data_IF_306218161395
#
_entry.id   IF_306218161395
#
_cell.length_a   1.000
_cell.length_b   1.000
_cell.length_c   1.000
_cell.angle_alpha   90.00
_cell.angle_beta   90.00
_cell.angle_gamma   90.00
#
_symmetry.space_group_name_H-M   'P 1'
#
loop_
_entity.id
_entity.type
_entity.pdbx_description
1 polymer ?
#
# COMPACT_ATOMS: atom_id res chain seq x y z
N UNK A 1 26.62 2.75 -7.60
CA UNK A 1 25.90 3.46 -8.23
C UNK A 1 24.33 3.64 -8.23
N UNK A 2 23.33 4.36 -7.58
CA UNK A 2 22.38 4.27 -7.52
C UNK A 2 21.97 4.13 -9.48
N UNK A 3 20.68 2.85 -9.30
CA UNK A 3 20.19 2.46 -11.19
C UNK A 3 19.04 3.35 -11.31
N UNK A 4 18.43 4.05 -10.09
CA UNK A 4 17.13 4.73 -9.99
C UNK A 4 17.23 6.23 -9.92
N UNK A 5 16.56 7.06 -10.53
CA UNK A 5 16.23 8.38 -9.99
C UNK A 5 15.12 8.37 -8.91
N UNK A 6 14.94 9.81 -8.84
CA UNK A 6 13.35 9.97 -7.78
C UNK A 6 12.33 10.03 -8.02
N UNK A 7 11.30 9.23 -8.06
CA UNK A 7 10.21 9.27 -8.24
C UNK A 7 9.21 10.48 -8.64
N UNK A 8 9.97 11.70 -8.19
CA UNK A 8 9.39 13.35 -8.67
C UNK A 8 10.41 13.80 -9.66
N UNK A 9 11.44 13.38 -10.10
CA UNK A 9 12.20 13.39 -11.40
C UNK A 9 11.22 13.55 -12.72
N UNK A 10 11.61 14.87 -13.49
CA UNK A 10 10.92 15.56 -14.93
C UNK A 10 10.22 13.99 -15.19
N UNK A 11 9.28 14.25 -15.75
CA UNK A 11 8.17 13.69 -17.25
C UNK A 11 8.00 14.03 -17.80
N UNK A 12 8.21 13.90 -19.22
CA UNK A 12 7.80 14.65 -20.24
C UNK A 12 6.65 13.95 -20.52
N UNK A 13 4.92 14.42 -21.40
CA UNK A 13 3.94 13.69 -21.34
C UNK A 13 3.69 12.77 -22.52
N UNK A 14 5.06 12.44 -23.39
CA UNK A 14 4.95 11.26 -24.27
C UNK A 14 5.29 10.25 -23.10
N UNK A 15 6.26 10.22 -22.23
CA UNK A 15 6.96 9.20 -21.33
C UNK A 15 5.62 8.96 -20.67
N UNK A 16 5.02 9.50 -19.77
CA UNK A 16 3.71 9.89 -19.26
C UNK A 16 2.74 8.60 -19.70
N UNK A 17 2.25 9.03 -21.06
CA UNK A 17 1.22 7.96 -21.58
C UNK A 17 1.99 6.84 -21.92
N UNK A 18 3.18 6.52 -22.52
CA UNK A 18 3.39 5.48 -22.83
C UNK A 18 3.88 4.19 -21.47
N UNK A 19 3.84 5.14 -20.49
CA UNK A 19 4.22 4.07 -19.15
C UNK A 19 2.90 3.68 -18.88
N UNK A 20 1.77 4.19 -19.02
CA UNK A 20 0.37 3.70 -18.93
C UNK A 20 0.14 2.15 -19.38
N UNK A 21 0.59 2.22 -20.87
CA UNK A 21 0.45 0.77 -21.93
C UNK A 21 1.09 -0.04 -21.14
N UNK A 22 2.54 0.27 -20.80
CA UNK A 22 3.61 -0.43 -20.17
C UNK A 22 3.24 -1.09 -18.82
N UNK A 23 2.94 -0.34 -18.20
CA UNK A 23 2.14 -0.66 -16.75
C UNK A 23 1.03 -1.08 -16.77
N UNK A 24 -0.01 -1.51 -18.06
CA UNK A 24 -1.25 -2.24 -18.05
C UNK A 24 -0.66 -3.76 -18.65
N UNK A 25 0.24 -3.70 -19.20
CA UNK A 25 0.93 -4.94 -19.96
C UNK A 25 1.42 -5.67 -18.30
N UNK A 26 2.46 -5.23 -17.75
CA UNK A 26 3.04 -5.40 -16.05
C UNK A 26 1.68 -5.97 -15.48
N UNK A 27 0.75 -5.44 -15.22
CA UNK A 27 -0.61 -5.69 -14.74
C UNK A 27 -1.13 -7.18 -15.27
N UNK A 28 -1.18 -7.07 -16.14
CA UNK A 28 -2.01 -8.21 -16.52
C UNK A 28 -0.91 -9.50 -16.42
N UNK A 29 0.55 -9.45 -16.47
CA UNK A 29 1.54 -10.31 -16.63
C UNK A 29 1.71 -10.18 -15.15
N UNK A 30 1.71 -9.44 -13.93
CA UNK A 30 2.24 -10.07 -12.74
C UNK A 30 0.42 -10.12 -11.96
N UNK A 31 -0.82 -9.83 -12.37
CA UNK A 31 -1.54 -10.34 -11.58
C UNK A 31 -2.78 -11.15 -11.93
N UNK A 32 -2.75 -11.80 -13.21
CA UNK A 32 -3.24 -12.48 -13.81
C UNK A 32 -4.41 -11.70 -14.78
N UNK A 33 -5.72 -12.32 -14.83
CA UNK A 33 -7.01 -12.41 -14.79
C UNK A 33 -7.92 -11.87 -14.15
N UNK A 34 -8.94 -10.93 -14.31
CA UNK A 34 -9.79 -10.26 -13.42
C UNK A 34 -10.92 -11.19 -12.98
N UNK A 35 -11.10 -11.55 -11.48
CA UNK A 35 -12.29 -12.23 -11.53
C UNK A 35 -13.24 -10.90 -10.68
N UNK A 36 -14.01 -10.59 -11.31
CA UNK A 36 -15.02 -9.29 -11.14
C UNK A 36 -16.17 -9.85 -9.75
N UNK A 37 -16.63 -10.96 -9.89
CA UNK A 37 -17.70 -11.52 -9.13
C UNK A 37 -16.88 -12.13 -7.51
N UNK A 38 -15.92 -12.25 -7.52
CA UNK A 38 -14.72 -12.60 -6.35
C UNK A 38 -14.20 -10.91 -6.10
N UNK A 39 -13.98 -9.72 -7.21
CA UNK A 39 -12.92 -8.91 -6.49
C UNK A 39 -11.75 -8.98 -6.35
N UNK A 40 -10.89 -10.05 -6.93
CA UNK A 40 -10.37 -10.63 -7.00
C UNK A 40 -9.34 -10.77 -8.53
N UNK A 41 -7.70 -11.25 -8.50
CA UNK A 41 -7.18 -11.52 -9.32
C UNK A 41 -6.64 -12.99 -9.58
N UNK A 42 -6.95 -13.45 -10.70
CA UNK A 42 -6.16 -14.95 -10.66
C UNK A 42 -4.76 -15.43 -10.23
N UNK A 43 -3.72 -14.30 -10.36
CA UNK A 43 -2.59 -14.97 -9.96
C UNK A 43 -2.15 -14.66 -8.35
N UNK A 44 -3.08 -13.83 -7.46
CA UNK A 44 -3.33 -12.71 -6.81
C UNK A 44 -4.26 -13.75 -5.91
N UNK A 45 -5.45 -14.57 -6.29
CA UNK A 45 -6.08 -15.18 -5.27
C UNK A 45 -4.89 -17.15 -5.39
N UNK A 46 -4.15 -17.07 -6.03
CA UNK A 46 -3.25 -18.14 -5.55
C UNK A 46 -2.05 -18.07 -4.93
N UNK A 47 -1.64 -16.68 -4.64
CA UNK A 47 -0.86 -16.00 -3.48
C UNK A 47 -1.10 -16.52 -2.19
N UNK A 48 -2.26 -15.84 -1.96
CA UNK A 48 -3.27 -16.02 -1.15
C UNK A 48 -3.91 -17.48 -1.04
N UNK A 49 -4.06 -18.00 -1.33
CA UNK A 49 -4.25 -19.35 -1.70
C UNK A 49 -2.69 -20.18 -0.82
N UNK A 50 -2.27 -19.52 -1.11
CA UNK A 50 -0.41 -20.01 -0.23
C UNK A 50 -0.13 -19.99 0.50
N UNK A 51 -0.58 -18.57 1.56
CA UNK A 51 -0.47 -17.82 2.42
C UNK A 51 -1.69 -19.09 3.68
N UNK A 52 -2.69 -19.15 2.95
CA UNK A 52 -3.65 -19.58 3.62
C UNK A 52 -3.48 -21.25 4.02
N UNK A 53 -3.11 -21.55 3.12
CA UNK A 53 -2.41 -23.19 3.67
C UNK A 53 -0.95 -23.35 4.11
N UNK A 54 0.08 -22.35 3.82
CA UNK A 54 1.02 -22.33 5.00
C UNK A 54 0.55 -22.76 6.72
N UNK A 55 -0.44 -22.33 6.87
CA UNK A 55 -1.28 -22.46 8.27
C UNK A 55 -0.13 -21.80 9.59
N UNK A 56 1.08 -20.70 9.56
CA UNK A 56 1.26 -20.14 10.46
C UNK A 56 1.26 -19.78 11.37
N UNK A 57 0.99 -20.36 12.83
CA UNK A 57 0.75 -19.76 13.55
C UNK A 57 1.23 -19.16 15.03
N UNK A 58 1.48 -17.76 15.55
CA UNK A 58 2.08 -17.63 16.40
C UNK A 58 2.46 -18.23 17.63
N UNK A 59 3.33 -18.59 18.04
CA UNK A 59 3.36 -19.59 19.27
C UNK A 59 3.11 -18.66 20.38
N UNK A 60 3.19 -17.63 20.66
CA UNK A 60 3.00 -17.03 21.66
C UNK A 60 1.34 -16.41 21.28
N UNK A 61 0.50 -16.49 21.88
CA UNK A 61 -0.50 -16.05 22.11
C UNK A 61 -0.08 -14.38 21.92
N UNK A 62 -1.04 -13.76 21.98
CA UNK A 62 -1.39 -11.88 22.53
C UNK A 62 -1.35 -12.59 24.19
N UNK A 63 -0.49 -12.01 24.68
CA UNK A 63 -0.86 -12.23 26.39
C UNK A 63 -2.29 -11.85 26.54
N UNK A 64 -3.01 -10.76 25.84
CA UNK A 64 -4.16 -11.02 26.55
C UNK A 64 -5.13 -10.28 25.13
N UNK A 65 -5.83 -11.56 24.57
CA UNK A 65 -6.06 -11.31 23.20
C UNK A 65 -7.68 -10.30 23.23
N UNK A 66 -7.75 -10.22 24.61
CA UNK A 66 -9.46 -9.41 25.30
C UNK A 66 -9.23 -7.90 24.69
N UNK A 67 -7.90 -7.76 25.85
CA UNK A 67 -7.44 -6.54 25.27
C UNK A 67 -7.06 -5.90 23.43
N UNK A 68 -6.49 -6.94 22.44
CA UNK A 68 -6.92 -6.46 21.18
C UNK A 68 -8.39 -6.41 20.77
N UNK A 69 -9.11 -7.04 20.99
CA UNK A 69 -10.89 -7.29 20.22
C UNK A 69 -11.47 -5.57 21.12
N UNK A 70 -10.91 -5.49 22.61
CA UNK A 70 -11.54 -3.69 23.63
C UNK A 70 -10.67 -3.00 22.10
N UNK A 71 -9.83 -2.46 21.77
CA UNK A 71 -8.86 -1.58 21.02
C UNK A 71 -8.90 -1.37 19.69
N UNK A 72 -9.05 -2.79 18.80
CA UNK A 72 -8.73 -2.74 17.84
C UNK A 72 -9.74 -1.87 16.53
N UNK A 73 -10.89 -1.71 17.04
CA UNK A 73 -12.32 -0.48 16.46
C UNK A 73 -12.06 0.44 16.70
N UNK A 74 -11.29 1.11 17.88
CA UNK A 74 -11.57 2.09 18.72
C UNK A 74 -10.81 2.12 20.17
N UNK A 75 -9.39 2.95 19.94
CA UNK A 75 -8.86 2.61 20.96
C UNK A 75 -9.47 3.13 22.37
N UNK A 76 -9.49 2.39 23.92
CA UNK A 76 -10.36 2.50 24.75
C UNK A 76 -9.06 2.64 26.14
N UNK A 77 -8.19 1.91 26.13
CA UNK A 77 -7.10 1.85 26.55
C UNK A 77 -6.11 2.79 26.32
N UNK A 78 -5.18 3.14 27.72
CA UNK A 78 -3.95 4.40 27.06
C UNK A 78 -2.86 2.88 26.97
N UNK A 79 -2.43 3.70 25.41
CA UNK A 79 -1.53 2.75 24.59
C UNK A 79 -0.23 2.60 24.64
N UNK A 80 0.37 3.44 25.89
CA UNK A 80 1.09 2.71 26.60
C UNK A 80 1.13 1.59 27.77
N UNK A 81 -0.24 1.34 28.03
CA UNK A 81 -0.55 -0.02 28.85
C UNK A 81 -0.54 -1.23 27.73
N UNK A 82 -0.87 -1.20 26.37
CA UNK A 82 -0.81 -1.93 25.67
C UNK A 82 0.53 -2.80 25.47
N UNK A 83 0.98 -4.20 25.23
CA UNK A 83 2.29 -4.81 25.02
C UNK A 83 2.28 -4.63 23.26
N UNK A 84 3.36 -4.32 22.72
CA UNK A 84 4.00 -4.00 21.10
C UNK A 84 3.30 -4.60 20.10
N UNK A 85 3.20 -5.74 20.67
CA UNK A 85 2.22 -6.92 19.53
C UNK A 85 0.95 -6.13 18.86
N UNK A 86 0.25 -6.17 20.42
CA UNK A 86 -1.11 -5.57 20.39
C UNK A 86 -1.48 -4.71 19.89
N UNK A 87 -0.55 -3.18 20.15
CA UNK A 87 -0.31 -2.14 19.44
C UNK A 87 -0.38 -2.26 17.91
N UNK A 88 0.63 -3.18 17.50
CA UNK A 88 1.24 -3.65 16.46
C UNK A 88 -0.46 -3.72 15.52
N UNK A 89 -0.84 -4.99 16.10
CA UNK A 89 -2.23 -5.20 15.54
C UNK A 89 -3.27 -4.68 15.40
N UNK A 90 -3.87 -3.37 16.21
CA UNK A 90 -4.74 -2.84 16.24
C UNK A 90 -4.24 -1.53 15.30
N UNK A 91 -3.22 -1.01 15.37
CA UNK A 91 -2.53 0.14 14.61
C UNK A 91 -2.88 -0.84 12.73
N UNK A 92 -2.67 -2.00 12.76
CA UNK A 92 -2.55 -2.63 11.09
C UNK A 92 -4.26 -2.43 10.91
N UNK A 93 -4.97 -3.07 11.87
CA UNK A 93 -6.38 -2.89 11.62
C UNK A 93 -7.09 -1.71 11.69
N UNK A 94 -6.50 -1.09 11.93
CA UNK A 94 -7.27 0.95 11.68
C UNK A 94 -6.59 1.42 10.24
N UNK A 95 -5.64 0.66 9.82
CA UNK A 95 -4.91 1.05 8.55
C UNK A 95 -5.85 0.41 7.72
N UNK A 96 -5.85 -0.62 7.62
CA UNK A 96 -6.50 -1.62 6.87
C UNK A 96 -7.80 -1.61 6.04
N UNK A 97 -8.17 -0.72 7.28
CA UNK A 97 -10.02 -0.73 7.58
C UNK A 97 -10.40 0.84 7.10
N UNK A 98 -8.73 1.84 7.01
CA UNK A 98 -9.33 3.03 6.21
C UNK A 98 -8.81 2.29 4.56
N UNK A 99 -8.20 1.76 4.44
CA UNK A 99 -8.23 1.13 2.73
C UNK A 99 -9.33 0.65 2.25
N UNK A 100 -9.74 -0.38 2.72
CA UNK A 100 -11.00 -1.09 2.90
C UNK A 100 -12.12 -0.26 2.65
N UNK A 101 -12.23 0.88 3.11
CA UNK A 101 -13.14 1.73 3.21
C UNK A 101 -13.06 2.72 1.53
N UNK A 102 -12.04 2.87 1.88
CA UNK A 102 -11.69 3.51 0.21
C UNK A 102 -12.15 3.04 -0.48
N UNK A 103 -11.24 2.15 -0.83
CA UNK A 103 -11.47 1.22 -2.13
C UNK A 103 -12.76 0.72 -2.47
N UNK A 104 -13.76 0.29 -1.19
CA UNK A 104 -15.01 0.03 -1.10
C UNK A 104 -16.04 0.90 -1.63
N UNK A 105 -15.84 2.30 -1.30
CA UNK A 105 -16.43 3.52 -1.62
C UNK A 105 -16.20 4.23 -2.96
N UNK A 106 -15.35 3.57 -3.62
CA UNK A 106 -14.76 3.82 -4.95
C UNK A 106 -15.14 2.88 -6.21
N UNK A 107 -15.24 1.65 -5.75
CA UNK A 107 -15.58 0.19 -6.40
C UNK A 107 -16.23 0.29 -7.59
N UNK A 108 -17.49 0.89 -7.32
CA UNK A 108 -19.44 1.26 -7.81
C UNK A 108 -18.85 2.03 -8.99
N UNK A 109 -18.00 3.34 -8.62
CA UNK A 109 -18.39 4.29 -9.23
C UNK A 109 -16.75 3.87 -10.57
N UNK A 110 -16.19 2.48 -10.51
CA UNK A 110 -15.33 2.32 -11.73
C UNK A 110 -16.04 1.34 -12.85
N UNK A 111 -15.94 1.70 -13.82
CA UNK A 111 -16.35 0.64 -14.54
C UNK A 111 -16.23 -0.92 -14.90
N UNK A 112 -16.83 -1.61 -15.13
CA UNK A 112 -15.84 -3.22 -15.16
C UNK A 112 -15.14 -3.17 -16.40
N UNK A 113 -14.65 -3.95 -16.57
CA UNK A 113 -13.34 -4.77 -17.44
C UNK A 113 -14.48 -4.70 -18.51
N UNK A 114 -15.54 -5.29 -18.95
CA UNK A 114 -16.45 -5.28 -20.19
C UNK A 114 -16.81 -4.30 -20.49
N UNK A 115 -17.44 -3.48 -20.01
CA UNK A 115 -17.54 -1.27 -19.77
C UNK A 115 -16.33 -0.66 -19.91
N UNK A 116 -15.56 -1.13 -19.75
CA UNK A 116 -14.05 0.04 -19.65
C UNK A 116 -13.87 0.53 -21.00
N UNK A 117 -13.72 1.83 -21.40
CA UNK A 117 -13.16 2.53 -22.91
C UNK A 117 -12.09 2.86 -23.00
N UNK A 118 -11.18 2.09 -21.68
CA UNK A 118 -10.28 3.24 -21.95
C UNK A 118 -9.12 2.14 -20.96
N UNK A 119 -7.47 2.52 -21.52
CA UNK A 119 -6.21 1.83 -20.66
C UNK A 119 -6.28 2.12 -19.19
N UNK A 120 -6.29 3.17 -18.91
CA UNK A 120 -6.71 4.40 -17.74
C UNK A 120 -7.84 3.63 -16.69
N UNK A 121 -9.11 3.44 -16.79
CA UNK A 121 -10.32 2.92 -16.45
C UNK A 121 -9.92 1.69 -15.84
N UNK A 122 -9.21 0.46 -17.08
CA UNK A 122 -9.21 -0.93 -16.77
C UNK A 122 -7.79 -1.04 -15.82
N UNK A 123 -7.01 -0.65 -16.41
CA UNK A 123 -5.91 0.12 -14.38
C UNK A 123 -6.62 0.04 -13.56
N UNK A 124 -7.41 1.36 -13.22
CA UNK A 124 -7.77 2.00 -11.91
C UNK A 124 -8.79 0.47 -11.58
N UNK A 125 -9.38 -0.43 -12.32
CA UNK A 125 -10.10 -1.59 -12.15
C UNK A 125 -9.60 -2.51 -11.68
N UNK A 126 -8.06 -3.27 -12.29
CA UNK A 126 -7.15 -3.90 -11.83
C UNK A 126 -6.53 -3.74 -10.70
N UNK A 127 -6.29 -2.45 -10.32
CA UNK A 127 -5.74 -1.54 -9.04
C UNK A 127 -7.01 -2.35 -8.33
N UNK A 128 -7.78 -1.70 -8.30
CA UNK A 128 -8.69 -2.11 -6.94
C UNK A 128 -9.40 -3.56 -6.97
N UNK A 129 -8.65 -4.06 -7.69
CA UNK A 129 -8.88 -5.83 -7.22
C UNK A 129 -8.10 -6.43 -6.43
N UNK A 130 -6.41 -5.71 -6.85
CA UNK A 130 -5.34 -5.45 -5.60
C UNK A 130 -5.35 -5.28 -5.09
N UNK A 131 -6.02 -4.01 -4.65
CA UNK A 131 -6.67 -3.67 -3.21
C UNK A 131 -7.31 -4.31 -2.27
N UNK A 132 -7.94 -5.26 -2.94
CA UNK A 132 -9.14 -5.92 -2.20
C UNK A 132 -8.03 -7.42 -1.69
N UNK A 133 -7.02 -7.82 -2.67
CA UNK A 133 -6.33 -9.20 -1.78
C UNK A 133 -5.41 -8.58 -0.75
N UNK A 134 -4.82 -7.02 -0.75
CA UNK A 134 -3.87 -6.36 0.30
C UNK A 134 -5.00 -6.33 1.58
N UNK A 135 -5.92 -6.32 1.81
CA UNK A 135 -7.19 -6.85 2.54
C UNK A 135 -7.33 -7.88 2.88
N UNK A 136 -6.93 -8.71 2.35
CA UNK A 136 -7.37 -10.44 2.69
C UNK A 136 -6.02 -10.71 3.42
N UNK A 137 -4.87 -10.25 2.96
CA UNK A 137 -3.89 -10.10 3.43
C UNK A 137 -3.54 -9.71 4.80
N UNK A 138 -4.33 -8.81 4.83
CA UNK A 138 -3.98 -8.09 6.42
C UNK A 138 -4.34 -9.23 7.11
N UNK A 139 -6.07 -9.71 6.62
CA UNK A 139 -6.67 -10.85 7.50
C UNK A 139 -6.14 -11.83 7.85
N UNK A 140 -5.16 -12.51 6.84
CA UNK A 140 -4.57 -13.41 7.24
C UNK A 140 -3.27 -13.17 8.09
N UNK A 141 -2.41 -12.47 8.32
CA UNK A 141 -1.87 -11.50 9.13
C UNK A 141 -2.50 -11.60 10.76
N UNK A 142 -3.85 -11.00 10.79
CA UNK A 142 -4.54 -11.57 12.01
C UNK A 142 -4.82 -12.61 12.40
N UNK A 143 -4.69 -13.59 11.26
CA UNK A 143 -4.86 -15.25 11.53
C UNK A 143 -3.60 -16.19 12.07
N UNK A 144 -2.49 -15.24 11.55
CA UNK A 144 -0.98 -15.84 12.24
C UNK A 144 -1.16 -15.82 13.51
N UNK A 145 -1.90 -14.38 14.38
CA UNK A 145 -2.15 -14.27 15.81
C UNK A 145 -3.20 -14.92 16.54
N UNK A 146 -3.66 -15.95 15.81
CA UNK A 146 -5.17 -16.75 16.07
C UNK A 146 -6.34 -15.27 16.18
N UNK A 147 -6.35 -14.46 15.54
CA UNK A 147 -6.91 -13.58 15.74
C UNK A 147 -8.49 -13.56 14.91
N UNK A 148 -8.88 -14.59 15.06
CA UNK A 148 -10.33 -15.31 13.53
C UNK A 148 -11.33 -14.56 14.08
N UNK A 149 -11.59 -13.71 14.71
CA UNK A 149 -13.32 -12.44 15.35
C UNK A 149 -12.92 -11.49 15.27
N UNK A 150 -12.55 -11.41 13.69
CA UNK A 150 -12.24 -10.06 13.59
C UNK A 150 -13.40 -9.35 12.44
N UNK A 151 -14.24 -8.14 12.89
CA UNK A 151 -15.16 -8.32 12.11
C UNK A 151 -14.61 -6.25 10.99
N UNK A 152 -14.91 -6.70 9.37
CA UNK A 152 -15.01 -5.40 8.85
C UNK A 152 -15.70 -4.30 9.06
N UNK A 153 -15.83 -3.85 9.84
CA UNK A 153 -16.72 -2.30 10.35
C UNK A 153 -16.58 -0.90 9.59
N UNK A 154 -17.44 -0.39 8.80
CA UNK A 154 -17.11 0.33 7.93
C UNK A 154 -16.74 1.91 8.57
N UNK A 155 -15.94 3.00 8.43
CA UNK A 155 -15.71 3.95 8.92
C UNK A 155 -16.80 4.77 9.41
N UNK A 156 -16.96 5.77 10.16
CA UNK A 156 -17.84 6.68 10.68
C UNK A 156 -18.55 7.61 9.40
N UNK A 157 -19.76 7.69 9.81
CA UNK A 157 -21.01 8.41 8.89
C UNK A 157 -19.92 9.27 8.12
N UNK A 158 -19.07 10.14 8.63
CA UNK A 158 -18.54 10.99 8.07
C UNK A 158 -17.29 10.97 7.04
N UNK A 159 -16.41 9.98 7.54
CA UNK A 159 -15.18 9.61 6.81
C UNK A 159 -16.23 8.59 5.70
N UNK A 160 -16.89 7.72 5.65
CA UNK A 160 -17.64 6.96 4.66
C UNK A 160 -18.04 8.15 3.23
N UNK A 161 -18.44 9.26 4.19
CA UNK A 161 -18.99 9.84 2.71
C UNK A 161 -17.71 11.20 2.24
N UNK A 162 -17.01 11.52 2.88
CA UNK A 162 -15.57 11.68 2.15
C UNK A 162 -15.27 10.75 0.96
N UNK A 163 -14.79 9.50 1.71
CA UNK A 163 -14.48 8.75 0.48
C UNK A 163 -15.27 8.24 -0.87
N UNK A 164 -16.42 8.50 -0.32
CA UNK A 164 -17.74 8.46 -1.64
C UNK A 164 -17.76 9.60 -2.34
N UNK A 165 -17.44 10.74 -2.12
CA UNK A 165 -17.46 12.22 -3.04
C UNK A 165 -16.10 11.87 -3.83
N UNK A 166 -14.78 11.73 -3.02
CA UNK A 166 -13.40 11.92 -3.29
C UNK A 166 -13.54 11.42 -5.23
N UNK A 167 -13.53 10.22 -5.48
CA UNK A 167 -14.40 10.02 -6.90
C UNK A 167 -14.80 11.11 -7.95
N UNK A 168 -15.03 11.79 -7.47
CA UNK A 168 -16.61 12.51 -8.23
C UNK A 168 -15.52 13.46 -8.39
N UNK A 169 -14.45 14.27 -7.68
CA UNK A 169 -13.51 15.44 -8.24
C UNK A 169 -12.91 14.99 -9.70
N UNK A 170 -12.32 16.19 -10.43
CA UNK A 170 -11.71 15.85 -11.50
C UNK A 170 -10.37 15.07 -11.36
N UNK A 171 -9.92 14.31 -11.95
CA UNK A 171 -8.67 13.11 -11.64
C UNK A 171 -7.39 14.46 -11.33
N UNK A 172 -7.53 15.51 -12.13
CA UNK A 172 -6.05 16.51 -11.98
C UNK A 172 -6.68 16.71 -10.93
N UNK A 173 -7.33 17.50 -10.04
CA UNK A 173 -7.45 17.71 -8.70
C UNK A 173 -7.08 16.62 -7.76
N UNK A 174 -7.64 15.18 -8.18
CA UNK A 174 -7.27 14.30 -7.23
C UNK A 174 -5.66 13.39 -7.55
N UNK A 175 -5.05 13.81 -8.73
CA UNK A 175 -4.05 12.53 -9.11
C UNK A 175 -2.77 13.27 -8.15
N UNK A 176 -2.75 14.11 -7.45
CA UNK A 176 -1.70 14.85 -6.25
C UNK A 176 -2.18 14.05 -5.11
N UNK A 177 -2.95 14.62 -4.68
CA UNK A 177 -3.45 13.51 -3.67
C UNK A 177 -3.57 12.18 -2.88
N UNK A 178 -4.20 11.86 -4.25
CA UNK A 178 -4.12 10.21 -4.72
C UNK A 178 -2.47 9.50 -4.49
N UNK A 179 -1.59 10.08 -5.26
CA UNK A 179 -0.36 9.52 -5.54
C UNK A 179 0.46 10.18 -3.90
N UNK A 180 0.00 11.31 -3.06
CA UNK A 180 0.97 11.27 -1.58
C UNK A 180 0.43 10.16 -1.27
N UNK A 181 -1.07 9.77 -1.27
CA UNK A 181 -1.65 8.25 -0.26
C UNK A 181 -0.97 7.18 -0.67
N UNK A 182 -0.59 6.89 -2.08
CA UNK A 182 0.19 5.97 -2.31
C UNK A 182 1.67 5.64 -1.43
N UNK A 183 2.14 7.11 -1.83
CA UNK A 183 3.08 7.36 -1.41
C UNK A 183 3.87 6.91 0.01
N UNK A 184 2.35 7.73 0.74
CA UNK A 184 2.68 7.38 2.33
C UNK A 184 2.08 5.64 2.53
N UNK A 185 1.17 4.94 2.46
CA UNK A 185 1.24 3.54 2.25
C UNK A 185 2.63 2.63 2.20
N UNK A 186 2.94 2.95 0.79
CA UNK A 186 4.41 2.66 0.70
C UNK A 186 5.71 2.62 1.72
N UNK A 187 5.49 4.01 2.27
CA UNK A 187 6.71 4.19 3.10
C UNK A 187 6.19 3.36 4.48
N UNK A 188 4.91 3.40 4.92
CA UNK A 188 4.52 2.57 6.26
C UNK A 188 4.85 1.29 6.01
N UNK A 189 4.16 0.98 4.96
CA UNK A 189 4.69 -0.88 4.67
C UNK A 189 6.54 -0.91 4.67
N UNK A 190 7.70 -0.16 4.56
CA UNK A 190 9.00 -0.19 4.86
C UNK A 190 8.71 0.01 6.60
N UNK A 191 8.30 0.90 7.01
CA UNK A 191 9.00 1.11 8.57
C UNK A 191 7.71 -0.21 9.11
N UNK A 192 6.63 -1.12 8.68
CA UNK A 192 6.30 -2.08 9.19
C UNK A 192 7.47 -3.09 9.05
N UNK A 193 7.93 -3.14 7.94
CA UNK A 193 8.70 -4.49 7.82
C UNK A 193 10.40 -4.00 8.59
N UNK A 194 10.58 -3.36 9.02
CA UNK A 194 11.54 -2.85 10.24
C UNK A 194 11.18 -3.12 11.36
N UNK A 195 10.25 -2.76 11.71
CA UNK A 195 9.41 -2.84 13.27
C UNK A 195 8.99 -4.80 13.25
N UNK A 196 8.83 -5.60 12.47
CA UNK A 196 8.74 -6.67 12.76
C UNK A 196 9.54 -7.60 13.37
N UNK A 197 11.12 -7.23 12.98
CA UNK A 197 12.41 -7.38 13.43
C UNK A 197 12.45 -7.25 15.03
N UNK A 198 11.95 -5.91 15.69
CA UNK A 198 11.64 -5.97 17.29
C UNK A 198 10.67 -6.45 17.89
N UNK A 199 9.74 -6.36 17.25
CA UNK A 199 8.22 -6.84 17.53
C UNK A 199 8.44 -8.49 18.08
N UNK A 200 8.66 -8.91 17.16
CA UNK A 200 8.55 -10.50 16.59
C UNK A 200 10.01 -10.78 16.53
N UNK A 201 10.95 -10.37 17.79
CA UNK A 201 12.13 -11.03 17.66
C UNK A 201 12.28 -12.83 17.99
N UNK A 202 11.53 -12.69 19.12
CA UNK A 202 10.85 -13.95 19.70
C UNK A 202 10.33 -15.22 18.83
N UNK A 203 9.69 -14.39 17.49
CA UNK A 203 9.09 -15.48 16.76
C UNK A 203 8.90 -15.41 15.24
N UNK A 204 9.85 -16.04 15.01
CA UNK A 204 10.95 -15.81 13.57
C UNK A 204 10.17 -16.40 12.62
N UNK A 205 9.46 -17.73 12.70
CA UNK A 205 8.35 -18.12 11.54
C UNK A 205 7.29 -17.18 11.39
N UNK A 206 6.38 -17.16 12.27
CA UNK A 206 6.01 -15.20 12.40
C UNK A 206 6.13 -14.51 11.51
N UNK A 207 7.11 -13.97 12.37
CA UNK A 207 7.54 -12.78 11.52
C UNK A 207 8.00 -12.88 10.05
N UNK A 208 8.33 -13.89 9.53
CA UNK A 208 8.86 -14.16 8.66
C UNK A 208 7.55 -14.49 7.46
N UNK A 209 6.66 -15.41 7.69
CA UNK A 209 5.27 -15.38 7.23
C UNK A 209 4.89 -13.99 7.18
N UNK A 210 4.28 -12.72 8.04
CA UNK A 210 3.69 -11.69 8.01
C UNK A 210 4.88 -10.61 6.90
N UNK A 211 5.88 -10.81 6.91
CA UNK A 211 7.12 -10.10 6.07
C UNK A 211 6.73 -10.63 4.55
N UNK A 212 6.59 -12.12 4.58
CA UNK A 212 6.11 -12.51 3.22
C UNK A 212 4.90 -11.65 2.86
N UNK A 213 3.78 -11.44 3.58
CA UNK A 213 2.48 -10.96 3.09
C UNK A 213 2.69 -9.27 2.69
N UNK A 214 3.43 -8.73 3.77
CA UNK A 214 3.71 -7.38 3.61
C UNK A 214 4.50 -7.19 2.01
N UNK A 215 5.29 -7.99 2.25
CA UNK A 215 6.51 -7.84 0.67
C UNK A 215 5.28 -7.81 -0.60
N UNK A 216 4.50 -9.08 -0.62
CA UNK A 216 3.31 -8.93 -1.67
C UNK A 216 2.41 -7.53 -1.71
N UNK A 217 2.44 -6.93 -0.89
CA UNK A 217 1.64 -5.49 -0.63
C UNK A 217 2.48 -5.05 -0.91
N UNK A 218 3.60 -4.48 -0.93
CA UNK A 218 4.80 -3.82 -1.02
C UNK A 218 5.20 -3.94 -2.41
N UNK A 219 4.93 -4.75 -3.39
CA UNK A 219 5.53 -5.28 -4.49
C UNK A 219 4.40 -4.24 -5.68
N UNK A 220 3.37 -4.36 -5.42
CA UNK A 220 2.18 -4.02 -5.54
C UNK A 220 2.14 -2.07 -5.21
N UNK A 221 2.32 -1.78 -4.55
CA UNK A 221 2.41 -0.73 -3.67
C UNK A 221 3.37 0.13 -4.50
N UNK A 222 4.44 -0.14 -4.81
CA UNK A 222 5.62 0.35 -5.51
C UNK A 222 5.02 0.65 -6.79
N UNK A 223 4.32 -0.72 -7.63
CA UNK A 223 4.15 -0.32 -8.73
C UNK A 223 3.08 0.94 -8.75
N UNK A 224 1.73 0.93 -8.01
CA UNK A 224 0.79 1.88 -7.61
C UNK A 224 1.35 3.25 -7.83
N UNK A 225 2.23 3.34 -6.87
CA UNK A 225 2.89 4.83 -6.89
C UNK A 225 4.02 4.87 -8.06
N UNK A 226 4.51 4.11 -8.34
CA UNK A 226 4.72 4.76 -10.03
C UNK A 226 3.75 4.94 -11.60
N UNK A 227 2.92 4.17 -11.29
CA UNK A 227 1.34 4.39 -11.73
C UNK A 227 0.39 5.53 -11.74
N UNK A 228 0.47 5.99 -10.47
CA UNK A 228 -0.06 7.13 -9.89
C UNK A 228 1.03 8.52 -10.21
N UNK A 229 2.02 8.58 -10.43
CA UNK A 229 2.83 9.43 -10.69
C UNK A 229 2.92 9.83 -12.24
N UNK A 230 2.31 8.63 -13.35
CA UNK A 230 2.25 9.67 -14.59
C UNK A 230 0.69 10.18 -14.91
N UNK A 231 0.29 10.35 -13.79
CA UNK A 231 -1.20 11.48 -13.99
C UNK A 231 -0.54 12.79 -13.81
N UNK A 232 0.41 13.16 -12.83
CA UNK A 232 0.58 13.99 -12.74
C UNK A 232 1.77 14.66 -13.19
N UNK A 233 1.59 15.60 -13.58
CA UNK A 233 2.30 16.78 -14.70
C UNK A 233 3.15 17.96 -13.92
N UNK A 234 4.14 18.77 -14.08
CA UNK A 234 5.26 19.21 -12.98
C UNK A 234 4.77 19.94 -12.21
N UNK A 235 3.26 21.05 -12.06
CA UNK A 235 2.66 21.79 -11.46
C UNK A 235 2.04 20.58 -10.29
N UNK A 236 1.62 18.94 -10.36
CA UNK A 236 0.66 18.36 -9.92
C UNK A 236 2.21 17.48 -8.91
N UNK A 237 3.25 17.40 -8.84
CA UNK A 237 4.55 16.96 -8.39
C UNK A 237 4.90 17.98 -7.96
N UNK A 238 4.74 19.48 -8.11
CA UNK A 238 4.98 20.44 -7.00
C UNK A 238 3.92 20.80 -6.06
N UNK A 239 2.74 20.53 -6.10
CA UNK A 239 1.56 19.95 -4.83
C UNK A 239 1.81 19.46 -4.38
N UNK A 240 2.25 17.94 -4.85
CA UNK A 240 2.64 16.70 -4.56
C UNK A 240 3.30 17.09 -3.00
N UNK A 241 4.25 17.55 -3.59
CA UNK A 241 5.51 17.67 -2.76
C UNK A 241 5.34 18.05 -1.24
N UNK A 242 4.06 19.46 -1.57
CA UNK A 242 3.69 20.03 -0.62
C UNK A 242 2.78 19.98 0.36
N UNK A 243 2.09 18.54 -0.08
CA UNK A 243 1.36 17.73 0.50
C UNK A 243 1.38 16.37 1.26
N UNK A 244 2.76 15.86 1.32
CA UNK A 244 3.21 14.99 1.88
C UNK A 244 3.41 15.31 3.87
N UNK A 245 3.86 16.67 4.16
CA UNK A 245 3.83 16.73 5.48
C UNK A 245 2.33 16.56 6.02
N UNK A 246 1.22 17.62 5.20
CA UNK A 246 0.55 17.68 5.97
C UNK A 246 -0.05 16.28 6.13
N UNK A 247 -0.50 15.96 4.78
CA UNK A 247 -1.11 14.54 4.80
C UNK A 247 -0.57 13.32 5.35
N UNK A 248 0.45 13.63 5.61
CA UNK A 248 0.84 12.09 6.82
C UNK A 248 0.61 12.49 8.16
N UNK A 249 0.69 13.73 8.43
CA UNK A 249 0.16 14.53 9.97
C UNK A 249 -1.07 14.36 10.01
N UNK A 250 -2.17 14.25 9.45
CA UNK A 250 -3.15 14.84 9.12
C UNK A 250 -3.95 12.88 9.48
N UNK A 251 -3.46 12.08 8.83
CA UNK A 251 -3.79 10.69 8.51
C UNK A 251 -3.25 10.24 10.01
N UNK A 252 -2.23 10.17 10.46
CA UNK A 252 -1.63 9.73 11.74
C UNK A 252 -1.74 10.00 12.86
N UNK A 253 -2.32 11.06 12.65
CA UNK A 253 -3.25 11.82 13.66
C UNK A 253 -4.27 11.38 14.14
N UNK A 254 -5.22 10.58 13.53
CA UNK A 254 -6.65 9.85 13.05
C UNK A 254 -5.72 8.34 14.01
N UNK A 255 -4.78 7.67 13.97
CA UNK A 255 -4.29 6.48 14.19
C UNK A 255 -3.24 6.37 15.27
N UNK A 256 -3.98 7.02 16.65
CA UNK A 256 -3.39 7.24 18.07
C UNK A 256 -2.23 5.86 18.03
N UNK A 257 -1.93 4.94 17.84
CA UNK A 257 -1.38 3.86 18.21
C UNK A 257 -0.12 4.04 17.59
N UNK A 258 -0.05 4.71 16.42
CA UNK A 258 1.05 5.71 15.41
C UNK A 258 2.51 6.43 16.24
N UNK A 259 1.80 7.06 17.28
CA UNK A 259 2.56 7.74 18.07
C UNK A 259 3.56 6.85 18.68
N UNK A 260 3.13 5.88 19.11
CA UNK A 260 4.20 4.68 19.93
C UNK A 260 5.36 3.55 18.80
N UNK A 261 4.95 3.38 17.60
CA UNK A 261 4.87 2.71 17.06
C UNK A 261 5.99 3.52 15.87
N UNK A 262 5.77 4.79 15.31
CA UNK A 262 6.35 5.04 14.42
C UNK A 262 7.11 6.90 14.62
N UNK A 263 7.67 6.47 13.83
CA UNK A 263 8.47 8.21 13.61
C UNK A 263 7.79 8.90 12.25
N UNK A 264 6.51 9.45 12.32
CA UNK A 264 6.01 10.14 11.41
C UNK A 264 6.86 11.11 10.99
N UNK A 265 7.85 11.97 11.81
CA UNK A 265 9.06 12.69 10.93
C UNK A 265 9.82 12.18 10.08
N UNK A 266 10.46 11.36 10.37
CA UNK A 266 11.14 10.73 9.54
C UNK A 266 10.29 9.67 8.32
N UNK A 267 9.38 9.28 8.21
CA UNK A 267 8.64 8.79 7.17
C UNK A 267 8.43 9.68 6.18
N UNK A 268 8.36 11.22 6.90
CA UNK A 268 7.96 12.47 5.73
C UNK A 268 8.97 13.16 4.97
N UNK A 269 10.42 12.77 6.16
CA UNK A 269 11.40 12.64 5.21
C UNK A 269 11.68 12.25 4.10
N UNK A 270 12.09 10.41 4.38
CA UNK A 270 11.98 9.28 3.50
C UNK A 270 10.71 9.30 2.40
N UNK A 271 9.64 9.88 2.66
CA UNK A 271 8.58 10.02 1.26
C UNK A 271 8.91 11.33 0.40
N UNK A 272 9.39 12.30 1.06
CA UNK A 272 9.82 13.54 0.03
C UNK A 272 11.43 13.44 -0.52
N UNK A 273 11.61 12.76 0.00
CA UNK A 273 13.13 12.23 -0.87
C UNK A 273 13.34 10.85 -1.34
N UNK A 274 11.85 10.33 -1.63
CA UNK A 274 11.72 8.90 -2.47
C UNK A 274 12.72 8.55 -3.71
N UNK A 275 13.34 7.45 -4.05
CA UNK A 275 13.45 6.81 -5.03
C UNK A 275 13.67 5.50 -5.20
N UNK A 276 13.16 5.27 -5.51
CA UNK A 276 13.28 3.28 -5.71
C UNK A 276 14.49 2.30 -5.10
N UNK A 277 15.69 2.81 -5.39
CA UNK A 277 16.69 2.25 -4.90
C UNK A 277 16.74 2.15 -3.03
N UNK A 278 15.63 3.06 -2.65
CA UNK A 278 15.07 2.91 -0.78
C UNK A 278 14.52 1.42 -0.52
N UNK A 279 13.79 0.67 -1.50
CA UNK A 279 13.41 -0.75 -1.39
C UNK A 279 13.99 -1.48 -1.39
N UNK A 280 13.84 -2.22 -0.57
CA UNK A 280 14.52 -4.36 -0.89
C UNK A 280 14.68 -4.28 -2.55
N UNK A 281 15.82 -4.97 -2.97
CA UNK A 281 16.02 -5.20 -4.48
C UNK A 281 15.38 -6.13 -4.82
N UNK A 282 14.39 -7.20 -4.29
CA UNK A 282 13.48 -8.02 -4.71
C UNK A 282 12.26 -7.51 -5.05
N UNK A 283 12.03 -6.62 -4.26
CA UNK A 283 10.67 -5.88 -4.57
C UNK A 283 10.66 -4.83 -5.50
N UNK A 284 11.89 -4.54 -5.98
CA UNK A 284 11.59 -3.66 -7.04
C UNK A 284 11.89 -4.88 -8.51
N UNK A 285 12.44 -5.75 -8.16
CA UNK A 285 12.84 -6.64 -9.64
C UNK A 285 11.05 -7.52 -10.07
N UNK A 286 10.55 -7.55 -8.91
CA UNK A 286 9.23 -7.97 -9.05
C UNK A 286 7.80 -7.04 -9.25
N UNK A 287 8.54 -5.34 -9.32
CA UNK A 287 7.86 -4.32 -9.04
C UNK A 287 7.52 -4.15 -10.55
N UNK A 288 6.94 -3.06 -10.77
CA UNK A 288 6.70 -1.86 -12.24
C UNK A 288 7.65 -0.94 -11.30
N UNK A 289 8.50 -0.25 -12.53
CA UNK A 289 8.96 0.99 -12.21
C UNK A 289 9.40 1.76 -13.09
N UNK A 290 8.48 3.17 -13.29
CA UNK A 290 8.49 4.34 -14.18
C UNK A 290 9.35 4.52 -15.13
N UNK A 291 9.78 4.38 -16.91
CA UNK A 291 11.05 4.27 -17.42
C UNK A 291 11.49 5.95 -17.22
N UNK A 292 11.14 6.70 -17.34
CA UNK A 292 11.69 8.28 -16.33
C UNK A 292 12.42 8.25 -15.33
N UNK A 293 11.85 7.35 -14.26
CA UNK A 293 12.91 6.75 -13.17
C UNK A 293 14.11 5.63 -12.93
N UNK A 294 14.28 5.14 -14.17
CA UNK A 294 15.42 4.49 -14.71
C UNK A 294 16.21 5.29 -14.93
N UNK A 295 17.61 4.61 -14.42
CA UNK A 295 18.89 5.22 -15.05
C UNK A 295 19.33 4.40 -16.44
N UNK A 296 19.24 4.58 -17.44
CA UNK A 296 20.41 3.73 -18.26
C UNK A 296 21.75 3.74 -18.52
N UNK A 297 22.09 1.97 -17.96
CA UNK A 297 23.01 1.57 -17.99
C UNK A 297 24.37 2.68 -18.71
N UNK A 298 25.42 3.59 -18.08
CA UNK A 298 26.27 3.91 -18.56
C UNK A 298 26.96 2.76 -19.58
N UNK A 299 26.49 3.28 -20.67
CA UNK A 299 27.84 2.55 -22.03
C UNK A 299 29.39 3.32 -21.48
N UNK A 300 30.16 2.87 -20.63
CA UNK A 300 31.27 2.56 -20.60
C UNK A 300 31.49 2.62 -22.52
N UNK A 301 31.82 4.24 -23.01
CA UNK A 301 32.68 4.28 -23.94
C UNK A 301 34.18 3.76 -23.88
N UNK A 302 34.24 2.69 -24.41
CA UNK A 302 35.80 2.14 -24.01
C UNK A 302 36.56 3.36 -25.45
N UNK A 303 37.10 4.42 -24.59
CA UNK A 303 38.05 5.01 -25.69
C UNK A 303 39.10 4.11 -26.67
N UNK A 304 39.16 3.77 -27.70
CA UNK A 304 39.99 2.74 -28.15
C UNK A 304 41.02 4.09 -28.70
#
# INVERSE_FOLDING_TARGET
MNSYRSIFSPARSRERRDNFEDYWIYSQDHAGEILEDERNLTRKKEVLTRFQNLAIRSRSLLSDPKSFYRNYLRIVDDPRSLDRKTLLLTFLYKFARHEWAGISAVWDGIPTMARSRSTTEKISRYRLCEEFCHIRLFHEMFRTFQLDQIEWVPLGKWMGRVYRYLPKFPEWLMSPPAFVSELMGLTLYRHLDRLLDDILADEPEARDHVRMMLREIMIDELAHTGQRRNFIGPIGIAASRRMIAPMFRMFYRDLPESAYLLDVGKMIEEATAFDYSAMAPDVIASSWVPSYCRREPRTSVSAS
#
